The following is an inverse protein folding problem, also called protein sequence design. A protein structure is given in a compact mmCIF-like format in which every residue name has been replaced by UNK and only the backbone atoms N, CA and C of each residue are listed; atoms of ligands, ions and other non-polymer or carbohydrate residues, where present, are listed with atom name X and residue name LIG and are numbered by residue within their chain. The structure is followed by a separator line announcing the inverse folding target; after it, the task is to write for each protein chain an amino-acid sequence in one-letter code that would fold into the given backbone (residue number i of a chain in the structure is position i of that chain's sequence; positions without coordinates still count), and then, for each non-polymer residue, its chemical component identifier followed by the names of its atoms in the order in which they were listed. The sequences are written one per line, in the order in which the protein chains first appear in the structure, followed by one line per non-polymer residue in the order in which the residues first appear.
data_IF_209627187098
#
_entry.id   IF_209627187098
#
_cell.length_a   1.000
_cell.length_b   1.000
_cell.length_c   1.000
_cell.angle_alpha   90.00
_cell.angle_beta   90.00
_cell.angle_gamma   90.00
#
_symmetry.space_group_name_H-M   'P 1'
#
loop_
_entity.id
_entity.type
_entity.pdbx_description
1 polymer ?
#
# COMPACT_ATOMS: atom_id res chain seq x y z
N UNK A 1 -35.21 -1.89 -6.98
CA UNK A 1 -33.71 -1.72 -5.57
C UNK A 1 -32.62 -1.40 -6.42
N UNK A 2 -31.94 -0.36 -6.14
CA UNK A 2 -30.69 -0.49 -6.55
C UNK A 2 -30.18 -0.93 -5.28
N UNK A 3 -29.20 -2.04 -5.73
CA UNK A 3 -27.90 -2.91 -4.93
C UNK A 3 -27.12 -1.82 -3.87
N UNK A 4 -26.96 -0.93 -3.15
CA UNK A 4 -25.46 -0.13 -3.02
C UNK A 4 -24.74 -1.26 -2.99
N UNK A 5 -23.88 -1.71 -3.40
CA UNK A 5 -22.38 -2.29 -3.35
C UNK A 5 -21.88 -1.22 -2.56
N UNK A 6 -22.03 -1.59 -1.14
CA UNK A 6 -20.55 -0.83 -0.27
C UNK A 6 -19.25 -1.57 -0.64
N UNK A 7 -18.31 -0.86 -1.13
CA UNK A 7 -17.18 -1.59 -1.34
C UNK A 7 -16.69 -1.81 -0.05
N UNK A 8 -16.00 -3.06 0.27
CA UNK A 8 -15.85 -3.78 1.38
C UNK A 8 -14.10 -3.66 1.21
N UNK A 9 -13.32 -3.57 0.45
CA UNK A 9 -12.33 -3.66 0.55
C UNK A 9 -11.30 -2.16 -0.56
N UNK A 10 -10.13 -1.73 -0.35
CA UNK A 10 -9.52 -0.72 -1.41
C UNK A 10 -8.02 -1.49 -1.44
N UNK A 11 -8.11 -1.35 -2.64
CA UNK A 11 -6.65 -1.48 -3.29
C UNK A 11 -5.87 -0.68 -3.63
N UNK A 12 -4.81 -0.57 -3.18
CA UNK A 12 -3.54 0.39 -3.24
C UNK A 12 -2.46 0.00 -4.09
N UNK A 13 -1.72 0.44 -4.92
CA UNK A 13 -0.62 0.69 -5.61
C UNK A 13 0.10 1.63 -5.07
N UNK A 14 1.34 1.15 -4.49
CA UNK A 14 2.57 1.63 -3.71
C UNK A 14 4.01 1.67 -4.62
N UNK A 15 4.58 2.78 -4.71
CA UNK A 15 5.69 2.13 -4.65
C UNK A 15 6.24 2.39 -3.52
N UNK A 16 7.61 1.68 -3.73
CA UNK A 16 8.46 0.99 -1.95
C UNK A 16 9.85 1.52 -2.83
N UNK A 17 10.53 2.23 -1.86
CA UNK A 17 12.63 2.55 -1.75
C UNK A 17 12.87 2.61 -0.82
N UNK A 18 13.62 1.89 -0.39
CA UNK A 18 14.23 0.46 -1.36
C UNK A 18 13.20 -0.40 -1.50
N UNK A 19 13.34 -1.19 -2.31
CA UNK A 19 12.73 -2.44 -2.60
C UNK A 19 12.75 -3.24 -1.88
N UNK A 20 11.70 -3.59 -0.95
CA UNK A 20 11.74 -4.71 0.27
C UNK A 20 10.74 -5.74 0.00
N UNK A 21 11.25 -7.37 0.26
CA UNK A 21 10.55 -8.24 0.76
C UNK A 21 8.95 -7.96 0.97
N UNK A 22 8.40 -9.30 0.90
CA UNK A 22 6.67 -9.07 1.67
C UNK A 22 6.82 -8.83 2.77
N UNK A 23 7.51 -9.84 3.33
CA UNK A 23 7.21 -9.80 4.99
C UNK A 23 7.82 -8.24 5.73
N UNK A 24 9.07 -7.82 4.64
CA UNK A 24 9.91 -6.58 5.71
C UNK A 24 8.87 -5.54 5.15
N UNK A 25 7.68 -5.33 3.52
CA UNK A 25 6.48 -4.43 3.98
C UNK A 25 6.14 -4.59 5.00
N UNK A 26 5.34 -5.73 5.07
CA UNK A 26 4.20 -5.39 6.19
C UNK A 26 4.80 -5.43 6.95
N UNK A 27 6.03 -5.54 7.69
CA UNK A 27 6.20 -5.51 9.05
C UNK A 27 6.61 -4.02 8.76
N UNK A 28 6.88 -3.04 7.80
CA UNK A 28 7.24 -1.55 7.80
C UNK A 28 5.63 -0.91 8.06
N UNK A 29 4.66 -1.58 7.40
CA UNK A 29 3.12 -0.95 7.59
C UNK A 29 2.95 -0.85 8.69
N UNK A 30 2.93 -2.09 9.89
CA UNK A 30 2.33 -2.28 11.01
C UNK A 30 2.99 -1.04 12.20
N UNK A 31 4.55 -0.81 12.10
CA UNK A 31 5.23 -0.17 12.61
C UNK A 31 4.99 0.86 12.04
N UNK A 32 4.55 1.49 10.68
CA UNK A 32 4.42 2.73 10.46
C UNK A 32 2.49 3.26 11.47
N UNK A 33 2.04 2.29 11.06
CA UNK A 33 0.53 2.21 11.64
C UNK A 33 0.72 2.64 13.08
N UNK A 34 1.50 1.61 13.78
CA UNK A 34 1.68 1.39 15.69
C UNK A 34 2.55 2.91 15.85
N UNK A 35 3.13 3.76 15.13
CA UNK A 35 4.17 4.96 15.06
C UNK A 35 2.94 5.88 15.21
N UNK A 36 1.52 5.87 14.19
CA UNK A 36 0.97 6.81 13.68
C UNK A 36 -0.24 7.07 15.30
N UNK A 37 -0.85 6.18 15.24
CA UNK A 37 -1.75 5.60 15.41
C UNK A 37 -1.85 4.73 16.78
N UNK A 38 -0.38 4.07 17.67
CA UNK A 38 -0.72 3.39 18.29
C UNK A 38 -1.31 1.70 18.64
N UNK A 39 -1.11 0.90 19.64
CA UNK A 39 -1.24 -0.18 19.08
C UNK A 39 -2.99 -0.90 18.77
N UNK A 40 -3.54 0.32 18.87
CA UNK A 40 -5.22 -0.04 18.50
C UNK A 40 -5.42 -0.10 16.78
N UNK A 41 -4.73 0.88 16.14
CA UNK A 41 -4.88 0.54 14.78
C UNK A 41 -3.94 -0.40 14.09
N UNK A 42 -2.97 -1.04 14.58
CA UNK A 42 -1.51 -1.82 14.66
C UNK A 42 -2.38 -3.42 14.45
N UNK A 43 -3.82 -3.60 14.47
CA UNK A 43 -4.96 -4.51 14.58
C UNK A 43 -5.39 -4.60 12.94
N UNK A 44 -5.17 -3.44 11.92
CA UNK A 44 -5.62 -3.00 10.79
C UNK A 44 -5.90 -4.18 9.77
N UNK A 45 -6.84 -4.48 9.06
CA UNK A 45 -6.72 -5.99 8.47
C UNK A 45 -6.15 -5.54 7.26
N UNK A 46 -4.97 -6.33 6.77
CA UNK A 46 -4.09 -5.76 5.67
C UNK A 46 -3.49 -7.02 5.28
N UNK A 47 -3.47 -6.92 3.83
CA UNK A 47 -3.31 -7.94 2.88
C UNK A 47 -1.96 -7.27 1.84
N UNK A 48 -0.77 -8.02 1.80
CA UNK A 48 0.03 -7.84 0.17
C UNK A 48 -0.55 -8.83 -0.83
N UNK A 49 -0.89 -8.32 -1.58
CA UNK A 49 -1.51 -9.12 -2.45
C UNK A 49 -0.44 -9.52 -3.96
N UNK A 50 0.78 -8.46 -4.16
CA UNK A 50 1.87 -8.84 -4.90
C UNK A 50 3.28 -7.78 -4.45
N UNK A 51 4.30 -8.15 -5.06
CA UNK A 51 5.79 -7.31 -4.41
C UNK A 51 6.40 -7.46 -5.46
N UNK A 52 6.63 -6.37 -6.41
CA UNK A 52 8.12 -6.41 -7.53
C UNK A 52 8.85 -7.10 -6.68
N UNK A 53 9.39 -8.02 -6.56
CA UNK A 53 10.62 -8.53 -5.78
C UNK A 53 11.62 -8.82 -6.91
N UNK A 54 12.00 -8.13 -7.49
CA UNK A 54 12.30 -8.62 -8.92
C UNK A 54 13.79 -7.93 -9.17
N UNK A 55 14.80 -8.93 -7.88
CA UNK A 55 16.05 -8.15 -7.35
C UNK A 55 17.36 -7.60 -8.60
N UNK A 56 17.03 -7.44 -9.27
CA UNK A 56 17.37 -6.74 -10.59
C UNK A 56 17.53 -5.38 -10.75
N UNK A 57 16.51 -4.54 -9.75
CA UNK A 57 16.41 -3.14 -9.88
C UNK A 57 16.78 -2.60 -8.49
N UNK A 58 16.91 -3.80 -7.40
CA UNK A 58 17.50 -3.54 -6.20
C UNK A 58 19.55 -3.38 -6.15
N UNK A 59 19.79 -3.47 -7.52
CA UNK A 59 21.47 -3.18 -7.50
C UNK A 59 21.28 -1.74 -7.91
N UNK A 60 20.57 -1.18 -8.30
CA UNK A 60 21.06 0.79 -8.25
C UNK A 60 20.65 1.08 -6.99
N UNK A 61 21.56 2.53 -6.66
CA UNK A 61 20.78 3.63 -5.45
C UNK A 61 19.80 4.56 -5.84
N UNK A 62 18.97 4.01 -6.35
CA UNK A 62 18.02 4.51 -7.66
C UNK A 62 16.51 3.76 -7.56
N UNK A 63 16.63 2.39 -7.36
CA UNK A 63 16.00 1.27 -7.22
C UNK A 63 14.81 1.53 -6.40
N UNK A 64 13.40 1.33 -7.23
CA UNK A 64 12.26 1.50 -6.58
C UNK A 64 11.46 0.13 -6.45
N UNK A 65 10.74 -0.44 -5.97
CA UNK A 65 9.91 -1.39 -5.85
C UNK A 65 8.47 -0.65 -6.10
N UNK A 66 7.57 -2.14 -6.66
CA UNK A 66 6.02 -1.70 -6.50
C UNK A 66 5.26 -3.02 -5.81
N UNK A 67 4.19 -2.75 -4.89
CA UNK A 67 3.17 -3.32 -3.95
C UNK A 67 2.46 -2.96 -4.59
N UNK A 68 1.01 -4.23 -4.28
CA UNK A 68 0.10 -4.01 -4.27
C UNK A 68 -1.11 -4.76 -2.91
N UNK A 69 -1.68 -3.62 -2.17
CA UNK A 69 -2.13 -3.99 -1.05
C UNK A 69 -3.40 -3.45 -0.95
N UNK A 70 -3.72 -4.59 -0.48
CA UNK A 70 -5.58 -4.41 -0.56
C UNK A 70 -6.13 -4.45 1.51
N UNK A 71 -6.89 -3.51 1.74
CA UNK A 71 -7.22 -2.77 3.00
C UNK A 71 -8.48 -3.08 3.01
N UNK A 72 -9.20 -2.85 4.47
CA UNK A 72 -10.77 -2.59 4.29
C UNK A 72 -10.99 -1.37 4.20
N UNK A 73 -11.81 -0.94 3.48
CA UNK A 73 -12.38 0.02 2.75
C UNK A 73 -12.91 0.69 4.05
N UNK A 74 -13.04 2.35 3.96
CA UNK A 74 -13.17 3.49 4.94
C UNK A 74 -12.72 4.10 5.82
N UNK A 75 -12.54 3.98 6.83
CA UNK A 75 -11.30 4.38 8.29
C UNK A 75 -10.07 3.53 8.20
N UNK A 76 -10.03 2.74 7.72
CA UNK A 76 -8.66 1.94 7.95
C UNK A 76 -7.77 2.26 6.79
N UNK A 77 -8.46 2.32 5.29
CA UNK A 77 -8.08 2.30 4.53
C UNK A 77 -6.93 4.17 4.39
N UNK A 78 -8.03 5.04 5.07
CA UNK A 78 -7.37 6.34 5.31
C UNK A 78 -6.56 6.07 6.21
N UNK A 79 -6.72 5.44 7.63
CA UNK A 79 -5.55 5.29 8.01
C UNK A 79 -3.81 4.99 7.81
N UNK A 80 -4.46 3.93 6.74
CA UNK A 80 -3.39 3.14 6.26
C UNK A 80 -2.17 4.26 5.30
N UNK A 81 -3.14 5.16 4.63
CA UNK A 81 -2.95 6.00 3.79
C UNK A 81 -2.44 7.70 4.37
N UNK A 82 -2.31 7.86 5.96
CA UNK A 82 -2.25 8.67 6.38
C UNK A 82 -0.83 8.17 7.53
N UNK A 83 -0.55 6.66 7.64
CA UNK A 83 0.22 6.81 8.45
C UNK A 83 1.47 6.17 7.24
N UNK A 84 1.05 6.58 6.23
CA UNK A 84 2.22 6.05 4.98
C UNK A 84 2.72 7.46 4.65
N UNK A 85 2.23 8.05 4.60
CA UNK A 85 2.24 9.94 4.53
C UNK A 85 3.33 10.77 5.51
N UNK A 86 3.08 10.47 6.69
CA UNK A 86 3.87 10.57 8.24
C UNK A 86 4.67 9.92 8.59
N UNK A 87 5.10 8.30 7.65
CA UNK A 87 6.42 7.88 8.07
C UNK A 87 7.27 8.32 7.22
N UNK A 88 8.57 8.73 8.25
CA UNK A 88 9.98 9.14 7.41
C UNK A 88 10.91 8.12 7.79
N UNK A 89 10.71 6.85 7.74
CA UNK A 89 11.17 5.44 7.78
C UNK A 89 11.86 4.98 6.61
N UNK A 90 12.87 4.09 6.38
CA UNK A 90 12.77 3.21 4.90
C UNK A 90 12.02 2.19 5.80
N UNK A 91 11.60 1.49 4.70
CA UNK A 91 11.44 1.63 3.15
C UNK A 91 10.18 3.27 3.39
N UNK A 92 10.48 3.77 2.32
CA UNK A 92 9.85 5.19 1.57
C UNK A 92 8.79 4.61 0.95
N UNK A 93 7.66 4.49 1.14
CA UNK A 93 6.39 4.74 0.75
C UNK A 93 5.96 5.49 -0.32
N UNK A 94 5.31 5.40 -1.27
CA UNK A 94 4.10 6.32 -1.88
C UNK A 94 3.17 6.07 -2.76
N UNK A 95 2.31 6.67 -2.53
CA UNK A 95 0.52 5.58 -3.15
C UNK A 95 1.09 6.05 -4.93
N UNK A 96 1.07 5.53 -5.62
CA UNK A 96 0.84 5.52 -6.78
C UNK A 96 -0.95 5.67 -7.62
N UNK A 97 -1.71 5.34 -6.74
CA UNK A 97 -2.75 4.13 -8.04
C UNK A 97 -3.92 3.80 -6.34
N UNK A 98 -4.95 4.56 -6.13
CA UNK A 98 -5.83 3.54 -5.17
C UNK A 98 -7.24 3.61 -6.05
N UNK A 99 -7.99 2.49 -5.91
CA UNK A 99 -9.43 1.93 -6.21
C UNK A 99 -10.10 0.88 -5.38
N UNK A 100 -11.13 0.83 -5.62
CA UNK A 100 -12.30 -0.04 -4.95
C UNK A 100 -13.06 -1.60 -5.65
N UNK A 101 -12.30 -0.97 -7.42
CA UNK A 101 -12.06 -2.13 -7.97
C UNK A 101 -10.49 -2.57 -8.52
N UNK A 102 -9.84 -3.31 -8.34
CA UNK A 102 -8.73 -4.29 -8.69
C UNK A 102 -8.28 -3.91 -10.71
N UNK A 103 -9.07 -4.51 -11.39
CA UNK A 103 -8.86 -4.12 -13.18
C UNK A 103 -8.78 -2.83 -13.14
N UNK A 104 -8.99 -1.66 -12.35
CA UNK A 104 -8.66 -0.54 -12.56
C UNK A 104 -7.63 -0.09 -12.43
N UNK A 105 -6.42 -1.09 -11.10
CA UNK A 105 -5.40 -0.75 -11.46
C UNK A 105 -4.20 -1.14 -12.57
N UNK A 106 -4.94 -1.88 -13.34
CA UNK A 106 -3.91 -2.45 -14.33
C UNK A 106 -4.34 -1.86 -15.89
N UNK A 107 -4.95 -0.56 -15.83
CA UNK A 107 -5.03 0.75 -17.05
C UNK A 107 -3.99 1.28 -16.32
N UNK A 108 -2.82 1.66 -17.47
CA UNK A 108 -2.12 2.78 -17.50
C UNK A 108 -2.84 4.14 -17.61
N UNK A 109 -2.86 4.69 -16.44
CA UNK A 109 -3.68 6.35 -16.83
C UNK A 109 -2.61 7.17 -17.61
N UNK A 110 -2.75 6.80 -19.15
CA UNK A 110 -2.04 7.68 -19.85
C UNK A 110 -2.25 8.78 -20.40
N UNK A 111 -1.53 10.67 -19.89
CA UNK A 111 -2.27 11.61 -20.05
C UNK A 111 -2.33 11.60 -21.60
N UNK A 112 -3.57 12.06 -22.04
CA UNK A 112 -3.44 12.46 -23.64
C UNK A 112 -3.10 13.86 -23.84
#
# INVERSE_FOLDING_TARGET
MPSDLTPRSQYLLLRISPPVGELSLRQALQENLTQTFGLTASGTHLDVLWVDSDAKTALRDDATGQALIRVDYGDDATRLLASIVASSSPPRLSLIKASVFLPSLLVDDEPL
#
